data_IF_664488296561
#
_entry.id   IF_664488296561
#
_cell.length_a   1.000
_cell.length_b   1.000
_cell.length_c   1.000
_cell.angle_alpha   90.00
_cell.angle_beta   90.00
_cell.angle_gamma   90.00
#
_symmetry.space_group_name_H-M   'P 1'
#
loop_
_entity.id
_entity.type
_entity.pdbx_description
1 polymer ?
#
# COMPACT_ATOMS: atom_id res chain seq x y z
N UNK A 1 -0.76 -54.17 -0.96
CA UNK A 1 -0.46 -53.28 -1.91
C UNK A 1 -0.62 -52.37 -1.32
N UNK A 2 0.70 -51.47 -1.65
CA UNK A 2 0.97 -50.10 -0.78
C UNK A 2 0.90 -48.97 -2.13
N UNK A 3 -0.04 -48.22 -1.80
CA UNK A 3 -0.25 -47.44 -2.91
C UNK A 3 1.07 -46.22 -2.46
N UNK A 4 1.85 -46.30 -3.28
CA UNK A 4 2.82 -45.13 -3.75
C UNK A 4 2.03 -43.50 -3.39
N UNK A 5 2.68 -42.88 -1.93
CA UNK A 5 2.06 -41.64 -1.94
C UNK A 5 2.69 -40.55 -2.70
N UNK A 6 3.12 -40.50 -4.07
CA UNK A 6 4.37 -40.12 -4.89
C UNK A 6 3.72 -39.47 -6.15
N UNK A 7 2.18 -39.75 -6.31
CA UNK A 7 0.96 -39.45 -7.52
C UNK A 7 -0.01 -38.42 -7.01
N UNK A 8 0.37 -37.84 -6.10
CA UNK A 8 -0.66 -36.88 -5.80
C UNK A 8 -0.34 -35.70 -6.86
N UNK A 9 -1.57 -35.04 -7.70
CA UNK A 9 -1.55 -33.68 -8.31
C UNK A 9 -1.08 -32.88 -7.25
N UNK A 10 -0.06 -31.90 -8.07
CA UNK A 10 0.81 -30.64 -7.24
C UNK A 10 -0.52 -29.98 -7.14
N UNK A 11 -0.85 -29.16 -5.55
CA UNK A 11 -2.10 -28.98 -5.19
C UNK A 11 -2.67 -27.71 -6.13
N UNK A 12 -3.64 -27.65 -6.61
CA UNK A 12 -4.25 -26.35 -7.54
C UNK A 12 -3.67 -25.33 -6.75
N UNK A 13 -3.37 -24.21 -7.35
CA UNK A 13 -3.01 -22.62 -7.37
C UNK A 13 -4.34 -22.71 -6.25
N UNK A 14 -3.54 -22.02 -4.91
CA UNK A 14 -5.13 -21.09 -4.07
C UNK A 14 -5.50 -20.10 -4.42
N UNK A 15 -6.64 -20.27 -4.61
CA UNK A 15 -7.69 -19.05 -5.76
C UNK A 15 -7.01 -18.01 -4.51
N UNK A 16 -6.65 -16.15 -4.99
CA UNK A 16 -6.82 -15.03 -4.65
C UNK A 16 -8.00 -14.34 -5.15
N UNK A 17 -8.83 -13.81 -3.82
CA UNK A 17 -9.90 -13.11 -4.27
C UNK A 17 -10.44 -12.15 -3.63
N UNK A 18 -10.01 -11.04 -4.81
CA UNK A 18 -10.28 -9.22 -4.29
C UNK A 18 -11.96 -9.37 -3.77
N UNK A 19 -12.18 -8.98 -2.70
CA UNK A 19 -13.38 -8.57 -1.33
C UNK A 19 -13.40 -7.56 -1.93
N UNK A 20 -14.73 -7.07 -2.87
CA UNK A 20 -15.42 -5.27 -3.06
C UNK A 20 -16.13 -5.25 -2.00
N UNK A 21 -15.83 -4.31 -1.43
CA UNK A 21 -15.90 -3.31 -0.04
C UNK A 21 -16.89 -2.23 -0.65
N UNK A 22 -18.43 -2.01 -0.17
CA UNK A 22 -19.27 -1.14 -0.19
C UNK A 22 -19.73 -0.56 0.82
N UNK A 23 -20.74 0.14 1.22
CA UNK A 23 -21.07 0.75 2.32
C UNK A 23 -22.05 0.13 3.01
N UNK A 24 -22.68 -1.00 2.42
CA UNK A 24 -23.62 -1.76 2.85
C UNK A 24 -22.95 -3.23 3.71
N UNK A 25 -21.61 -3.48 2.97
CA UNK A 25 -20.82 -4.57 3.63
C UNK A 25 -19.41 -4.07 4.82
N UNK A 26 -19.64 -2.31 4.84
CA UNK A 26 -18.17 -2.06 5.29
C UNK A 26 -17.96 -3.26 6.94
N UNK A 27 -18.61 -3.03 7.61
CA UNK A 27 -18.95 -3.47 9.14
C UNK A 27 -18.16 -4.69 9.23
N UNK A 28 -18.85 -5.80 8.05
CA UNK A 28 -18.87 -7.24 8.17
C UNK A 28 -17.63 -7.35 7.42
N UNK A 29 -16.99 -6.68 6.29
CA UNK A 29 -15.52 -7.26 6.21
C UNK A 29 -14.43 -6.67 7.22
N UNK A 30 -14.88 -5.58 7.67
CA UNK A 30 -13.88 -4.98 8.90
C UNK A 30 -13.66 -6.06 9.71
N UNK A 31 -15.09 -6.78 10.12
CA UNK A 31 -15.17 -7.69 11.40
C UNK A 31 -14.04 -9.04 10.65
N UNK A 32 -13.68 -9.41 9.87
CA UNK A 32 -12.92 -10.41 9.02
C UNK A 32 -11.50 -9.59 8.72
N UNK A 33 -11.13 -8.78 8.62
CA UNK A 33 -9.93 -7.69 8.73
C UNK A 33 -9.50 -7.86 10.06
N UNK A 34 -10.13 -7.95 11.25
CA UNK A 34 -10.06 -7.60 12.49
C UNK A 34 -9.25 -9.21 13.17
N UNK A 35 -10.05 -10.11 12.81
CA UNK A 35 -9.71 -11.75 12.51
C UNK A 35 -8.18 -11.97 12.07
N UNK A 36 -8.13 -11.54 10.47
CA UNK A 36 -6.63 -11.72 10.46
C UNK A 36 -5.61 -11.06 10.39
N UNK A 37 -5.86 -9.65 11.22
CA UNK A 37 -5.36 -8.70 11.73
C UNK A 37 -4.10 -9.45 13.12
N UNK A 38 -5.10 -10.59 13.89
CA UNK A 38 -4.27 -11.27 14.74
C UNK A 38 -3.15 -12.05 14.33
N UNK A 39 -2.59 -12.47 13.14
CA UNK A 39 -1.75 -13.23 12.49
C UNK A 39 -1.16 -12.86 11.19
N UNK A 40 -1.67 -12.35 10.78
CA UNK A 40 -1.48 -11.09 9.46
C UNK A 40 -1.08 -9.64 9.69
N UNK A 41 0.86 -9.55 10.18
CA UNK A 41 1.27 -8.22 10.65
C UNK A 41 1.55 -7.43 9.53
N UNK A 42 1.83 -7.91 8.68
CA UNK A 42 2.45 -6.86 7.02
C UNK A 42 1.03 -6.67 6.05
N UNK A 43 0.55 -5.55 6.08
CA UNK A 43 0.00 -4.71 5.86
C UNK A 43 0.33 -3.90 4.04
N UNK A 44 -0.12 -4.31 3.21
CA UNK A 44 -0.01 -3.39 1.91
C UNK A 44 -1.04 -2.42 1.67
N UNK A 45 -0.87 -1.63 1.22
CA UNK A 45 -1.80 -0.65 0.24
C UNK A 45 -1.50 0.36 -0.76
N UNK A 46 -2.44 0.26 -1.86
CA UNK A 46 -2.41 1.20 -2.44
C UNK A 46 -3.73 2.20 -2.78
N UNK A 47 -4.00 3.48 -3.35
CA UNK A 47 -5.17 3.90 -3.78
C UNK A 47 -5.24 4.27 -5.61
N UNK A 48 -6.52 4.57 -5.37
CA UNK A 48 -6.92 5.29 -6.72
C UNK A 48 -7.38 6.64 -6.29
N UNK A 49 -7.27 7.77 -7.03
CA UNK A 49 -7.92 9.10 -6.96
C UNK A 49 -7.87 9.39 -8.21
N UNK A 50 -8.58 10.86 -8.34
CA UNK A 50 -8.58 11.52 -9.36
C UNK A 50 -7.31 12.18 -10.23
N UNK A 51 -6.14 11.95 -10.13
CA UNK A 51 -5.08 12.18 -10.36
C UNK A 51 -4.59 13.37 -9.63
N UNK A 52 -3.25 13.97 -10.52
CA UNK A 52 -2.72 15.47 -9.90
C UNK A 52 -3.38 16.80 -10.88
N UNK A 53 -4.02 17.67 -10.09
CA UNK A 53 -4.56 18.89 -10.76
C UNK A 53 -3.53 19.77 -10.58
N UNK A 54 -2.94 19.71 -9.79
CA UNK A 54 -1.93 21.22 -9.67
C UNK A 54 -0.65 20.19 -10.24
N UNK A 55 -0.17 21.43 -11.07
CA UNK A 55 1.25 20.67 -11.37
C UNK A 55 2.46 22.32 -11.60
N UNK A 56 2.90 22.39 -11.27
CA UNK A 56 4.47 23.08 -11.39
C UNK A 56 4.86 23.83 -12.40
N UNK A 57 4.86 25.17 -12.61
CA UNK A 57 4.85 25.67 -13.69
C UNK A 57 6.34 25.72 -14.34
N UNK A 58 6.84 25.41 -15.81
CA UNK A 58 8.00 25.37 -15.64
C UNK A 58 8.99 24.39 -15.51
N UNK A 59 8.07 23.27 -14.71
CA UNK A 59 8.94 21.76 -14.38
C UNK A 59 8.67 21.20 -15.61
N UNK A 60 8.92 20.34 -16.52
CA UNK A 60 8.87 18.78 -17.26
C UNK A 60 8.37 17.93 -16.73
N UNK A 61 7.27 17.11 -16.92
CA UNK A 61 6.93 16.11 -16.78
C UNK A 61 8.07 15.01 -15.74
N UNK A 62 9.17 14.84 -16.87
CA UNK A 62 10.55 13.92 -16.14
C UNK A 62 11.01 14.39 -15.28
N UNK A 63 11.28 15.82 -14.63
CA UNK A 63 11.83 16.28 -13.71
C UNK A 63 11.19 16.71 -12.18
N UNK A 64 9.92 16.17 -12.53
CA UNK A 64 9.01 15.96 -10.96
C UNK A 64 9.49 15.13 -9.99
N UNK A 65 9.83 14.09 -10.97
CA UNK A 65 10.30 13.09 -9.69
C UNK A 65 11.51 13.71 -9.04
N UNK A 66 12.14 14.31 -9.34
CA UNK A 66 13.25 14.95 -9.24
C UNK A 66 13.38 16.26 -8.17
N UNK A 67 12.27 17.00 -8.04
CA UNK A 67 12.45 17.93 -6.91
C UNK A 67 12.63 17.84 -5.59
N UNK A 68 13.31 18.64 -4.93
CA UNK A 68 13.05 18.38 -3.57
C UNK A 68 12.37 18.10 -2.96
N UNK A 69 12.81 17.02 -1.38
CA UNK A 69 11.34 16.78 -0.91
C UNK A 69 9.80 17.80 -0.53
N UNK A 70 10.78 18.37 -0.24
CA UNK A 70 9.70 19.53 0.47
C UNK A 70 9.10 19.99 -0.47
N UNK A 71 9.16 20.47 -1.65
CA UNK A 71 8.03 20.57 -2.88
C UNK A 71 7.50 19.72 -3.52
N UNK A 72 8.05 18.19 -3.74
CA UNK A 72 6.87 17.16 -3.79
C UNK A 72 6.12 17.34 -2.62
N UNK A 73 6.20 17.49 -1.41
CA UNK A 73 5.30 17.49 -0.38
C UNK A 73 4.35 18.60 -0.74
N UNK A 74 4.67 20.15 -1.02
CA UNK A 74 3.62 20.77 -1.09
C UNK A 74 2.65 20.73 -2.39
N UNK A 75 3.52 19.98 -3.41
CA UNK A 75 2.80 19.65 -4.64
C UNK A 75 1.92 18.21 -4.45
N UNK A 76 2.13 17.76 -3.53
CA UNK A 76 1.24 16.30 -3.29
C UNK A 76 0.10 16.99 -2.11
N UNK A 77 0.24 17.17 -1.02
CA UNK A 77 -0.56 18.40 -0.57
C UNK A 77 -1.54 19.12 -1.01
N UNK A 78 -1.43 19.93 -1.82
CA UNK A 78 -2.11 20.69 -2.91
C UNK A 78 -3.37 20.27 -3.85
N UNK A 79 -3.02 18.74 -4.28
CA UNK A 79 -3.21 18.20 -4.82
C UNK A 79 -4.58 17.06 -3.68
N UNK A 80 -3.81 16.57 -3.01
CA UNK A 80 -4.50 15.50 -2.11
C UNK A 80 -6.06 16.00 -0.95
N UNK A 81 -5.36 17.60 -0.79
CA UNK A 81 -6.38 18.57 -0.04
C UNK A 81 -7.38 18.80 -1.02
N UNK A 82 -7.24 18.75 -2.43
CA UNK A 82 -8.32 19.57 -3.48
C UNK A 82 -9.44 18.05 -3.99
N UNK A 83 -8.81 16.78 -4.16
CA UNK A 83 -9.04 15.72 -4.31
C UNK A 83 -9.37 14.70 -3.45
N UNK A 84 -10.82 13.84 -3.82
CA UNK A 84 -11.33 13.09 -3.16
C UNK A 84 -10.81 11.35 -3.50
N UNK A 85 -10.58 10.62 -2.46
CA UNK A 85 -10.53 9.31 -2.47
C UNK A 85 -11.73 8.18 -4.17
N UNK A 86 -11.06 7.54 -4.56
CA UNK A 86 -12.27 6.39 -5.56
C UNK A 86 -12.13 5.58 -4.70
N UNK A 87 -11.14 4.57 -4.47
CA UNK A 87 -10.87 3.54 -3.95
C UNK A 87 -9.52 3.48 -2.99
N UNK A 88 -9.73 2.22 -2.54
CA UNK A 88 -8.08 1.71 -1.53
C UNK A 88 -8.04 -0.06 -1.51
N UNK A 89 -7.06 -0.28 -1.42
CA UNK A 89 -6.58 -1.82 -1.52
C UNK A 89 -6.12 -1.83 -0.26
N UNK A 90 -6.92 -3.23 0.65
CA UNK A 90 -5.74 -3.61 1.47
C UNK A 90 -5.42 -4.80 1.45
N UNK A 91 -4.04 -5.50 1.44
CA UNK A 91 -3.66 -6.74 1.73
C UNK A 91 -2.95 -6.69 2.45
N UNK A 92 -3.70 -8.03 3.39
CA UNK A 92 -2.98 -8.53 4.86
C UNK A 92 -1.85 -10.21 4.15
N UNK A 93 -0.61 -10.35 5.17
CA UNK A 93 0.01 -11.13 4.77
C UNK A 93 0.38 -11.60 6.29
N UNK A 94 0.95 -12.72 6.32
CA UNK A 94 2.32 -13.23 7.40
C UNK A 94 3.29 -13.39 7.38
N UNK A 95 4.42 -13.29 8.03
CA UNK A 95 5.38 -13.33 8.03
C UNK A 95 6.47 -14.50 6.79
N UNK A 96 5.22 -15.09 6.13
CA UNK A 96 5.75 -16.59 5.30
C UNK A 96 5.28 -15.91 3.85
N UNK A 97 4.68 -14.64 3.81
CA UNK A 97 3.31 -13.55 2.75
C UNK A 97 2.41 -14.87 2.47
N UNK A 98 1.89 -15.23 3.25
CA UNK A 98 0.40 -15.85 3.27
C UNK A 98 -0.79 -14.94 2.98
N UNK A 99 -1.33 -14.81 2.84
CA UNK A 99 -2.95 -14.09 2.60
C UNK A 99 -3.78 -14.86 3.42
N UNK A 100 -4.95 -14.33 4.33
CA UNK A 100 -5.66 -14.92 4.90
C UNK A 100 -7.07 -15.35 4.64
N UNK A 101 -6.85 -16.80 4.55
CA UNK A 101 -7.72 -17.71 3.95
C UNK A 101 -9.21 -17.79 4.74
N UNK A 102 -9.39 -16.92 6.05
CA UNK A 102 -11.00 -17.04 6.41
C UNK A 102 -11.40 -18.72 7.03
N UNK A 103 -10.62 -19.67 6.95
CA UNK A 103 -11.18 -20.96 7.35
C UNK A 103 -11.49 -21.61 5.73
N UNK A 104 -11.66 -20.81 4.78
CA UNK A 104 -12.07 -21.19 3.38
C UNK A 104 -10.68 -22.13 2.53
N UNK A 105 -11.10 -22.71 1.45
CA UNK A 105 -10.16 -22.48 0.43
C UNK A 105 -9.31 -21.43 -0.64
N UNK A 106 -10.08 -20.50 -0.38
CA UNK A 106 -9.65 -19.23 -0.85
C UNK A 106 -8.50 -18.49 -0.36
N UNK A 107 -7.60 -17.07 -0.63
CA UNK A 107 -6.84 -16.66 0.05
C UNK A 107 -7.91 -15.37 -0.47
N UNK A 108 -7.29 -13.84 0.78
CA UNK A 108 -8.57 -12.84 0.34
C UNK A 108 -7.39 -11.24 0.54
N UNK A 109 -8.21 -10.38 -0.32
CA UNK A 109 -7.48 -9.61 -0.29
C UNK A 109 -8.70 -8.40 -0.33
N UNK A 110 -8.80 -7.42 0.28
CA UNK A 110 -9.82 -6.21 0.19
C UNK A 110 -9.80 -4.98 -0.62
N UNK A 111 -10.67 -4.26 -1.65
CA UNK A 111 -10.69 -3.49 -2.07
C UNK A 111 -11.99 -2.44 -1.84
N UNK A 112 -11.87 -1.19 -1.07
CA UNK A 112 -13.07 -0.58 -0.83
C UNK A 112 -13.18 0.56 -2.00
N UNK A 113 -14.31 0.69 -1.81
CA UNK A 113 -15.06 1.68 -2.90
C UNK A 113 -15.80 3.11 -2.37
N UNK A 114 -15.00 3.81 -2.57
CA UNK A 114 -15.97 5.32 -1.96
C UNK A 114 -16.62 6.02 -2.66
N UNK A 115 -17.68 6.89 -2.10
CA UNK A 115 -18.84 7.64 -2.72
C UNK A 115 -17.94 9.03 -2.54
N UNK A 116 -16.68 9.53 -2.17
CA UNK A 116 -16.39 10.58 -1.97
C UNK A 116 -15.87 11.79 -2.97
N UNK A 117 -15.73 11.16 -3.78
CA UNK A 117 -15.69 11.43 -5.43
C UNK A 117 -16.75 11.84 -6.36
N UNK A 118 -17.34 13.06 -6.25
CA UNK A 118 -18.21 12.99 -7.67
C UNK A 118 -17.54 13.35 -8.89
N UNK A 119 -17.75 12.31 -9.75
CA UNK A 119 -16.90 12.62 -11.30
C UNK A 119 -17.83 13.44 -12.17
N UNK A 120 -18.66 14.14 -11.65
CA UNK A 120 -19.03 15.26 -12.17
C UNK A 120 -18.72 16.45 -11.55
N UNK A 121 -18.88 16.57 -11.00
CA UNK A 121 -18.59 18.00 -10.16
C UNK A 121 -17.37 18.56 -9.02
N UNK A 122 -16.42 17.37 -9.32
CA UNK A 122 -15.27 17.66 -8.04
C UNK A 122 -14.53 17.64 -9.43
N UNK A 123 -12.97 18.30 -8.61
CA UNK A 123 -11.47 18.52 -9.64
C UNK A 123 -11.18 17.19 -10.15
N UNK A 124 -10.87 16.86 -11.56
CA UNK A 124 -10.68 15.97 -11.64
C UNK A 124 -8.94 15.84 -12.84
N UNK A 125 -8.46 15.20 -12.61
CA UNK A 125 -7.49 14.91 -14.03
C UNK A 125 -8.58 13.86 -15.18
N UNK A 126 -8.47 14.42 -16.07
CA UNK A 126 -9.54 13.77 -17.58
C UNK A 126 -9.31 12.34 -17.69
N UNK A 127 -7.58 12.74 -18.12
CA UNK A 127 -6.71 11.48 -18.50
C UNK A 127 -6.76 10.54 -17.29
N UNK A 128 -6.74 10.56 -15.65
CA UNK A 128 -6.53 9.54 -15.15
C UNK A 128 -8.33 8.89 -14.88
N UNK A 129 -9.15 10.18 -15.03
CA UNK A 129 -10.27 9.66 -14.97
C UNK A 129 -10.67 8.50 -16.14
N UNK A 130 -10.42 9.00 -17.31
CA UNK A 130 -10.49 8.34 -18.84
C UNK A 130 -9.67 6.39 -18.17
N UNK A 131 -8.58 6.52 -17.65
CA UNK A 131 -8.15 5.26 -17.06
C UNK A 131 -8.64 4.58 -16.30
N UNK A 132 -9.41 5.34 -15.13
CA UNK A 132 -9.92 4.21 -14.29
C UNK A 132 -11.15 3.61 -14.78
N UNK A 133 -12.15 4.71 -15.39
CA UNK A 133 -13.15 3.70 -16.33
C UNK A 133 -12.95 2.55 -17.44
N UNK A 134 -11.75 2.83 -18.20
CA UNK A 134 -11.01 1.97 -18.60
C UNK A 134 -11.09 0.36 -17.67
N UNK A 135 -10.66 0.75 -16.89
CA UNK A 135 -10.21 -0.48 -16.16
C UNK A 135 -11.04 -0.78 -15.00
N UNK A 136 -12.86 -0.24 -15.56
CA UNK A 136 -13.42 -0.95 -14.31
C UNK A 136 -14.17 0.10 -13.53
N UNK A 137 -13.42 0.63 -13.25
CA UNK A 137 -14.28 1.65 -12.01
C UNK A 137 -15.34 2.26 -12.93
N UNK A 138 -16.61 1.78 -11.85
CA UNK A 138 -17.80 2.58 -12.36
C UNK A 138 -18.12 3.73 -11.42
N UNK A 139 -18.40 4.85 -11.73
CA UNK A 139 -18.31 6.05 -10.77
C UNK A 139 -19.80 6.16 -10.44
N UNK A 140 -20.57 6.11 -10.99
CA UNK A 140 -22.01 6.33 -10.58
C UNK A 140 -22.46 5.19 -9.56
N UNK A 141 -21.70 3.96 -10.00
CA UNK A 141 -22.11 3.17 -8.65
C UNK A 141 -20.97 3.35 -7.40
N UNK A 142 -20.12 4.35 -7.48
CA UNK A 142 -19.38 4.83 -6.49
C UNK A 142 -19.82 5.74 -5.72
N UNK A 143 -21.09 6.56 -6.59
CA UNK A 143 -21.52 7.78 -5.67
C UNK A 143 -23.12 7.09 -4.92
N UNK A 144 -23.45 6.09 -5.42
CA UNK A 144 -24.52 5.34 -5.32
C UNK A 144 -24.64 4.27 -3.87
N UNK A 145 -23.72 3.56 -4.24
CA UNK A 145 -23.45 2.57 -3.22
C UNK A 145 -22.05 2.76 -2.06
N UNK A 146 -20.82 3.47 -2.70
CA UNK A 146 -19.56 3.76 -2.27
C UNK A 146 -19.90 4.05 -0.30
N UNK A 147 -18.53 4.00 -0.06
CA UNK A 147 -18.28 3.71 1.36
C UNK A 147 -18.19 5.41 1.74
N UNK A 148 -18.80 6.01 2.60
CA UNK A 148 -18.59 7.27 3.43
C UNK A 148 -16.92 7.01 4.16
N UNK A 149 -16.08 7.92 3.45
CA UNK A 149 -14.46 7.64 4.13
C UNK A 149 -14.93 7.84 5.43
N UNK A 150 -15.75 8.57 6.25
CA UNK A 150 -15.55 9.17 7.43
C UNK A 150 -15.91 7.74 8.70
N UNK A 151 -16.63 6.89 8.21
CA UNK A 151 -17.35 5.73 8.02
C UNK A 151 -15.94 4.70 8.20
N UNK A 152 -15.59 5.02 7.20
CA UNK A 152 -14.42 3.97 7.17
C UNK A 152 -13.20 4.18 7.97
N UNK A 153 -13.25 5.66 8.48
CA UNK A 153 -11.89 6.08 9.22
C UNK A 153 -12.02 5.09 10.61
N UNK A 154 -13.79 5.74 11.37
CA UNK A 154 -14.18 5.23 12.14
C UNK A 154 -13.21 3.28 12.72
N UNK A 155 -13.85 2.55 11.54
CA UNK A 155 -13.63 1.40 11.70
C UNK A 155 -12.16 0.69 11.95
N UNK A 156 -11.61 1.60 10.70
CA UNK A 156 -9.67 1.79 10.71
C UNK A 156 -9.14 1.89 12.17
N UNK A 157 -9.58 3.08 12.60
CA UNK A 157 -9.34 3.29 14.31
C UNK A 157 -9.90 1.90 15.37
N UNK A 158 -11.22 1.56 15.30
CA UNK A 158 -11.61 0.65 15.99
C UNK A 158 -11.15 -1.24 15.73
N UNK A 159 -10.50 -1.08 14.41
CA UNK A 159 -9.69 -2.04 14.03
C UNK A 159 -8.49 -2.36 14.49
N UNK A 160 -7.51 -1.15 15.02
CA UNK A 160 -6.14 -1.18 15.64
C UNK A 160 -5.45 -0.75 14.78
N UNK A 161 -5.53 -0.97 13.17
CA UNK A 161 -4.91 -1.11 12.21
C UNK A 161 -4.10 0.70 12.10
N UNK A 162 -4.84 2.03 12.86
CA UNK A 162 -4.14 3.32 13.06
C UNK A 162 -4.42 3.36 14.60
N UNK A 163 -3.68 4.34 14.88
CA UNK A 163 -3.64 5.23 16.11
C UNK A 163 -2.91 3.73 16.76
N UNK A 164 -1.96 4.27 17.86
CA UNK A 164 -1.40 3.34 18.98
C UNK A 164 -0.26 2.65 18.57
N UNK A 165 0.47 2.85 17.61
CA UNK A 165 2.18 2.41 17.66
C UNK A 165 2.07 1.40 16.64
N UNK A 166 1.31 1.43 15.91
CA UNK A 166 0.25 -0.29 15.38
C UNK A 166 1.63 -1.64 15.30
N UNK A 167 1.42 -2.54 15.49
CA UNK A 167 2.27 -3.51 15.37
C UNK A 167 2.79 -4.11 13.70
N UNK A 168 2.31 -3.46 12.69
CA UNK A 168 2.23 -4.02 11.32
C UNK A 168 3.46 -3.27 10.97
N UNK A 169 3.92 -4.46 9.65
CA UNK A 169 4.39 -3.48 8.92
C UNK A 169 4.01 -3.17 7.20
N UNK A 170 4.06 -1.57 7.30
CA UNK A 170 3.36 -0.95 6.10
C UNK A 170 3.82 -1.48 4.73
N UNK A 171 3.72 -1.46 4.27
CA UNK A 171 4.34 -1.72 2.62
C UNK A 171 3.66 -0.90 1.44
N UNK A 172 4.41 -0.33 0.61
CA UNK A 172 3.46 0.61 -0.39
C UNK A 172 4.05 0.98 -1.67
N UNK A 173 3.94 1.11 -2.77
CA UNK A 173 4.94 1.22 -4.12
C UNK A 173 4.80 2.40 -4.48
N UNK A 174 5.43 3.42 -4.15
CA UNK A 174 5.55 4.92 -4.91
C UNK A 174 4.16 5.70 -3.71
N UNK A 175 3.81 5.13 -2.54
CA UNK A 175 2.98 5.67 -1.70
C UNK A 175 3.08 6.78 -0.97
N UNK A 176 3.21 7.69 -1.38
CA UNK A 176 3.22 9.42 -0.76
C UNK A 176 1.84 9.87 -0.37
N UNK A 177 1.22 9.71 -2.00
CA UNK A 177 0.20 9.93 -1.90
C UNK A 177 -1.54 8.91 -1.17
N UNK A 178 -0.81 7.90 -1.58
CA UNK A 178 -1.61 6.72 -0.79
C UNK A 178 -1.58 7.24 0.94
N UNK A 179 -0.63 7.39 1.79
CA UNK A 179 -0.74 7.70 2.74
C UNK A 179 -1.13 9.13 3.28
N UNK A 180 -0.52 9.91 2.24
CA UNK A 180 -1.38 11.41 2.24
C UNK A 180 -2.91 11.14 2.41
N UNK A 181 -3.46 10.83 1.33
CA UNK A 181 -5.12 10.66 0.99
C UNK A 181 -5.43 9.62 2.51
N UNK A 182 -4.75 8.71 2.93
CA UNK A 182 -5.05 8.02 4.51
C UNK A 182 -5.09 9.14 5.47
N UNK A 183 -4.16 10.08 5.56
CA UNK A 183 -3.87 10.48 6.80
C UNK A 183 -5.08 11.49 6.49
N UNK A 184 -5.25 11.92 5.74
CA UNK A 184 -6.67 13.51 5.26
C UNK A 184 -7.74 12.28 5.70
N UNK A 185 -7.95 10.86 5.41
CA UNK A 185 -8.87 10.11 6.13
C UNK A 185 -9.24 10.31 7.45
N UNK A 186 -8.77 9.94 7.93
CA UNK A 186 -8.25 9.42 9.11
C UNK A 186 -8.17 10.36 10.40
N UNK A 187 -7.81 11.45 10.08
CA UNK A 187 -7.78 12.78 10.46
C UNK A 187 -8.93 13.38 10.22
N UNK A 188 -9.59 13.59 9.03
CA UNK A 188 -10.99 14.21 8.57
C UNK A 188 -10.23 15.67 8.92
N UNK A 189 -8.74 16.07 8.54
CA UNK A 189 -8.51 17.36 8.27
C UNK A 189 -7.81 17.53 6.99
N UNK A 190 -6.95 18.64 6.72
CA UNK A 190 -6.51 19.23 5.25
C UNK A 190 -4.68 18.69 6.32
N UNK A 191 -4.04 18.24 5.21
CA UNK A 191 -2.65 17.76 5.25
C UNK A 191 -1.66 19.17 5.85
N UNK A 192 -1.06 19.12 7.06
CA UNK A 192 -0.25 19.70 7.88
C UNK A 192 0.99 20.67 6.45
N UNK A 193 0.86 21.57 7.12
CA UNK A 193 1.79 23.24 6.27
C UNK A 193 3.29 22.15 5.74
N UNK A 194 3.69 21.48 6.57
CA UNK A 194 5.41 21.11 6.20
C UNK A 194 4.91 19.13 6.20
N UNK A 195 6.54 18.95 5.70
CA UNK A 195 6.91 17.63 5.30
C UNK A 195 6.92 16.30 6.89
N UNK A 196 7.54 17.61 8.11
CA UNK A 196 7.87 16.90 8.82
C UNK A 196 6.76 16.28 10.04
N UNK A 197 5.72 17.52 10.13
CA UNK A 197 4.61 17.08 10.62
C UNK A 197 3.49 15.97 9.96
N UNK A 198 3.69 16.20 8.38
CA UNK A 198 2.73 15.48 7.88
C UNK A 198 4.00 13.81 7.86
N UNK A 199 5.22 13.52 8.21
CA UNK A 199 5.93 12.73 8.61
C UNK A 199 5.75 11.71 9.79
N UNK A 200 5.65 12.88 10.92
CA UNK A 200 5.34 12.53 11.94
C UNK A 200 3.86 12.06 12.27
N UNK A 201 2.58 12.54 11.89
CA UNK A 201 1.42 12.33 11.34
C UNK A 201 1.40 10.54 11.08
N UNK A 202 2.45 10.37 9.96
CA UNK A 202 2.47 9.16 9.53
C UNK A 202 3.10 8.34 10.44
N UNK A 203 4.22 8.45 11.15
CA UNK A 203 4.71 7.91 12.17
C UNK A 203 3.59 7.50 13.42
N UNK A 204 3.08 8.30 13.69
CA UNK A 204 2.10 8.13 14.51
C UNK A 204 0.96 7.29 14.57
N UNK A 205 0.32 7.38 12.96
CA UNK A 205 -0.63 6.36 12.66
C UNK A 205 -0.01 4.92 12.22
N UNK A 206 0.69 4.97 11.93
CA UNK A 206 1.11 3.92 10.93
C UNK A 206 2.61 3.08 11.77
N UNK A 207 2.73 3.70 12.44
CA UNK A 207 4.34 3.50 13.25
C UNK A 207 5.80 3.38 12.20
N UNK A 208 6.91 3.34 12.84
CA UNK A 208 8.07 3.16 12.30
C UNK A 208 8.80 2.45 10.90
N UNK A 209 7.85 1.03 10.72
CA UNK A 209 7.88 -0.41 9.81
C UNK A 209 7.10 0.08 8.42
N UNK A 210 7.27 1.48 8.23
CA UNK A 210 7.05 1.75 6.81
C UNK A 210 7.78 1.56 5.36
N UNK A 211 7.71 0.75 4.35
CA UNK A 211 8.50 0.85 3.35
C UNK A 211 7.72 0.79 2.54
N UNK A 212 8.71 1.61 1.55
CA UNK A 212 8.36 2.27 0.00
C UNK A 212 9.07 1.37 -0.94
N UNK A 213 8.35 -0.09 -1.40
CA UNK A 213 9.54 -0.17 -2.53
C UNK A 213 9.85 0.67 -3.80
N UNK A 214 9.21 1.44 -3.78
CA UNK A 214 9.67 2.62 -4.80
C UNK A 214 11.41 3.16 -4.28
N UNK A 215 11.35 3.26 -3.46
CA UNK A 215 12.48 3.74 -2.75
C UNK A 215 13.50 2.31 -2.43
N UNK A 216 12.86 1.40 -2.04
CA UNK A 216 13.80 0.42 -1.63
C UNK A 216 14.72 0.20 -2.94
N UNK A 217 13.97 -0.10 -4.30
CA UNK A 217 14.76 -0.40 -5.38
C UNK A 217 16.05 0.21 -5.82
N UNK A 218 15.63 1.40 -5.51
CA UNK A 218 17.01 2.60 -6.07
C UNK A 218 18.33 1.99 -5.38
N UNK A 219 18.33 1.00 -4.63
CA UNK A 219 19.49 0.55 -3.55
C UNK A 219 19.70 -1.09 -4.49
N UNK A 220 18.98 -0.95 -5.39
CA UNK A 220 19.17 -2.85 -6.17
C UNK A 220 19.55 -2.54 -7.37
N UNK A 221 20.34 -3.15 -8.25
CA UNK A 221 21.08 -3.61 -9.43
C UNK A 221 19.85 -4.14 -10.23
N UNK A 222 19.38 -3.71 -11.47
CA UNK A 222 18.78 -4.23 -12.10
C UNK A 222 16.79 -3.90 -11.81
N UNK A 223 16.89 -3.21 -10.93
CA UNK A 223 15.43 -2.68 -10.73
C UNK A 223 14.86 -1.19 -10.81
N UNK A 224 14.02 -0.82 -11.89
CA UNK A 224 14.00 0.30 -11.75
C UNK A 224 12.08 0.12 -12.78
N UNK A 225 11.40 1.05 -12.53
CA UNK A 225 10.72 1.85 -13.58
C UNK A 225 8.87 1.27 -12.39
N UNK A 226 7.78 1.35 -12.62
CA UNK A 226 6.46 0.99 -12.11
C UNK A 226 6.74 -0.17 -11.83
N UNK A 227 5.62 -0.78 -10.84
CA UNK A 227 5.07 -1.65 -10.10
C UNK A 227 4.98 -3.06 -10.80
N UNK A 228 4.42 -2.93 -12.14
CA UNK A 228 4.24 -4.05 -13.14
C UNK A 228 5.47 -4.62 -13.36
N UNK A 229 6.62 -3.53 -13.75
CA UNK A 229 7.89 -3.50 -14.41
C UNK A 229 8.81 -4.37 -13.65
N UNK A 230 8.70 -3.80 -12.19
CA UNK A 230 9.27 -4.38 -10.88
C UNK A 230 9.02 -5.87 -10.57
N UNK A 231 7.54 -5.98 -10.24
CA UNK A 231 6.70 -7.59 -10.29
C UNK A 231 7.73 -8.17 -11.29
N UNK A 232 7.45 -8.20 -12.76
CA UNK A 232 8.13 -9.07 -13.81
C UNK A 232 9.07 -9.12 -13.97
N UNK A 233 10.26 -8.14 -12.91
CA UNK A 233 11.59 -8.91 -13.25
C UNK A 233 12.28 -9.51 -11.95
N UNK A 234 11.32 -9.44 -10.90
CA UNK A 234 11.18 -10.29 -9.63
C UNK A 234 10.51 -11.80 -9.86
N UNK A 235 9.62 -12.02 -10.91
CA UNK A 235 8.99 -12.88 -11.85
C UNK A 235 7.69 -13.33 -10.82
N UNK A 236 7.12 -12.05 -10.08
CA UNK A 236 5.98 -12.08 -9.82
C UNK A 236 5.01 -11.55 -10.67
N UNK A 237 3.97 -12.38 -10.69
CA UNK A 237 2.61 -11.83 -11.76
C UNK A 237 1.35 -11.75 -10.94
N UNK A 238 0.80 -10.63 -11.26
CA UNK A 238 -0.61 -10.27 -11.45
C UNK A 238 -1.85 -11.89 -11.42
N UNK A 239 -1.98 -12.10 -10.36
CA UNK A 239 -2.76 -13.47 -9.85
C UNK A 239 -4.33 -13.22 -9.81
N UNK A 240 -4.83 -11.74 -9.46
CA UNK A 240 -6.03 -11.37 -9.04
C UNK A 240 -6.60 -9.96 -9.15
N UNK A 241 -7.41 -9.19 -10.04
CA UNK A 241 -7.95 -8.16 -10.48
C UNK A 241 -6.99 -7.60 -11.38
N UNK A 242 -7.45 -6.22 -11.64
CA UNK A 242 -6.86 -5.89 -13.17
C UNK A 242 -5.79 -4.45 -12.68
N UNK A 243 -4.87 -4.03 -13.16
CA UNK A 243 -3.90 -3.14 -13.08
C UNK A 243 -4.97 -2.12 -13.12
N UNK A 244 -4.52 -0.73 -12.39
CA UNK A 244 -5.05 0.72 -11.89
C UNK A 244 -6.59 0.04 -11.30
N UNK A 245 -6.44 -1.07 -10.45
CA UNK A 245 -7.45 -1.24 -9.34
C UNK A 245 -7.11 -1.31 -8.05
N UNK A 246 -7.61 -0.77 -6.86
CA UNK A 246 -6.29 -0.50 -5.98
C UNK A 246 -6.14 -2.09 -5.25
N UNK A 247 -7.24 -2.89 -4.87
CA UNK A 247 -7.03 -4.20 -4.39
C UNK A 247 -6.06 -5.20 -5.35
N UNK A 248 -5.97 -5.12 -6.37
CA UNK A 248 -5.12 -5.59 -7.30
C UNK A 248 -3.97 -4.97 -7.19
N UNK A 249 -3.24 -4.08 -7.18
CA UNK A 249 -1.94 -3.26 -6.99
C UNK A 249 -1.78 -3.29 -5.37
N UNK A 250 -2.35 -3.21 -4.37
CA UNK A 250 -1.99 -3.93 -3.10
C UNK A 250 -1.47 -5.27 -3.48
N UNK A 251 -2.38 -5.92 -3.83
CA UNK A 251 -1.83 -7.51 -4.17
C UNK A 251 -0.39 -7.78 -4.21
N UNK A 252 -0.33 -7.12 -5.73
CA UNK A 252 1.05 -7.07 -6.71
C UNK A 252 1.97 -6.23 -5.67
N UNK A 253 1.83 -5.29 -4.92
CA UNK A 253 2.71 -4.81 -4.12
C UNK A 253 3.43 -5.55 -3.00
N UNK A 254 2.33 -5.86 -2.16
CA UNK A 254 2.44 -7.47 -1.19
C UNK A 254 3.50 -8.26 -1.96
N UNK A 255 3.27 -8.86 -3.37
CA UNK A 255 3.53 -10.20 -2.97
C UNK A 255 5.11 -9.70 -4.29
N UNK A 256 5.05 -8.68 -4.66
CA UNK A 256 6.43 -7.98 -4.94
C UNK A 256 7.48 -7.72 -3.89
N UNK A 257 6.80 -7.09 -2.82
CA UNK A 257 7.90 -7.14 -1.55
C UNK A 257 8.10 -8.34 -1.01
N UNK A 258 7.23 -9.31 -1.12
CA UNK A 258 7.61 -10.10 -0.46
C UNK A 258 8.85 -11.12 -1.26
N UNK A 259 8.57 -10.95 -2.29
CA UNK A 259 9.56 -11.63 -3.51
C UNK A 259 11.25 -10.86 -3.02
N UNK A 260 10.74 -9.56 -3.37
CA UNK A 260 11.90 -8.85 -2.89
C UNK A 260 12.70 -9.15 -1.54
N UNK A 261 11.85 -9.03 -0.73
CA UNK A 261 12.64 -9.54 1.21
C UNK A 261 13.11 -10.57 0.96
N UNK A 262 12.83 -12.06 -0.10
CA UNK A 262 13.43 -13.20 -0.26
C UNK A 262 14.72 -13.43 -1.09
N UNK A 263 14.52 -12.53 -1.99
CA UNK A 263 15.91 -12.41 -3.63
C UNK A 263 16.88 -11.76 -2.71
N UNK A 264 16.85 -10.53 -2.13
CA UNK A 264 17.67 -9.63 -1.37
C UNK A 264 18.13 -9.63 0.09
N UNK A 265 16.68 -10.16 0.98
CA UNK A 265 17.20 -9.82 2.73
C UNK A 265 17.21 -11.48 3.24
N UNK A 266 17.02 -12.77 2.30
CA UNK A 266 16.78 -13.83 3.38
C UNK A 266 18.77 -14.17 3.28
N UNK A 267 19.01 -15.56 4.35
CA UNK A 267 20.34 -15.64 4.28
C UNK A 267 20.29 -16.83 3.73
N UNK A 268 21.37 -16.88 2.67
CA UNK A 268 22.01 -18.03 2.65
C UNK A 268 23.42 -18.59 2.66
N UNK A 269 23.52 -19.28 3.60
CA UNK A 269 24.90 -20.08 4.02
C UNK A 269 26.03 -19.11 4.68
N UNK A 270 25.27 -18.83 6.12
CA UNK A 270 25.69 -18.14 6.81
C UNK A 270 26.79 -16.83 6.88
N UNK A 271 26.51 -16.35 5.99
CA UNK A 271 27.27 -15.02 4.97
C UNK A 271 26.12 -13.99 5.17
N UNK A 272 26.05 -13.12 6.50
CA UNK A 272 25.67 -11.87 6.19
C UNK A 272 25.78 -10.91 4.79
N UNK A 273 24.67 -11.24 4.01
CA UNK A 273 24.67 -9.96 2.66
C UNK A 273 24.41 -8.77 3.73
N UNK A 274 25.12 -7.89 3.50
CA UNK A 274 25.22 -6.90 4.10
C UNK A 274 24.14 -5.82 4.51
N UNK A 275 22.53 -6.89 4.72
CA UNK A 275 21.08 -5.77 4.57
C UNK A 275 20.70 -5.59 5.71
N UNK A 276 20.98 -5.88 6.85
CA UNK A 276 20.60 -5.47 7.84
C UNK A 276 20.93 -3.86 7.93
N UNK A 277 22.11 -3.17 7.58
CA UNK A 277 22.23 -1.91 7.41
C UNK A 277 21.24 -1.41 6.67
N UNK A 278 21.28 -1.80 5.53
CA UNK A 278 20.18 -1.45 4.27
C UNK A 278 18.53 -1.29 4.75
N UNK A 279 17.90 -2.22 5.15
CA UNK A 279 17.07 -2.44 5.69
C UNK A 279 16.43 -0.89 6.60
N UNK A 280 17.48 -0.79 7.78
CA UNK A 280 17.17 0.35 8.49
C UNK A 280 17.18 1.68 7.66
N UNK A 281 18.24 1.71 6.83
CA UNK A 281 18.06 2.96 5.89
C UNK A 281 16.97 3.08 5.16
N UNK A 282 16.27 2.16 4.36
CA UNK A 282 14.89 2.28 4.06
C UNK A 282 13.75 2.29 4.66
N UNK A 283 14.05 1.92 6.04
CA UNK A 283 12.30 1.84 6.87
C UNK A 283 12.19 3.35 7.21
N UNK A 284 10.94 3.60 6.91
CA UNK A 284 10.72 4.65 7.57
C UNK A 284 10.32 6.01 6.55
N UNK A 285 10.63 5.18 4.91
CA UNK A 285 11.41 6.33 3.85
C UNK A 285 10.36 6.45 2.78
N UNK A 286 9.26 7.49 2.50
CA UNK A 286 8.34 7.12 1.53
C UNK A 286 9.34 8.04 -0.23
N UNK A 287 9.25 7.19 -1.20
CA UNK A 287 9.87 7.68 -2.37
C UNK A 287 9.73 9.52 -2.40
N UNK A 288 10.44 9.88 -2.73
CA UNK A 288 10.92 11.45 -3.13
C UNK A 288 10.09 12.60 -1.89
N UNK A 289 9.59 11.47 -0.99
CA UNK A 289 9.93 12.35 0.62
C UNK A 289 10.83 12.17 1.13
N UNK A 290 11.78 12.46 0.87
CA UNK A 290 13.11 11.63 1.95
C UNK A 290 13.36 12.99 2.47
N UNK A 291 13.68 12.33 3.94
CA UNK A 291 14.10 13.54 5.30
C UNK A 291 15.54 13.33 5.64
N UNK A 292 16.25 14.41 5.61
CA UNK A 292 17.51 14.13 5.06
C UNK A 292 18.26 13.94 6.46
N UNK A 293 17.71 13.99 7.92
CA UNK A 293 17.86 13.69 8.93
C UNK A 293 17.44 12.95 10.18
N UNK A 294 16.50 12.56 8.89
CA UNK A 294 16.15 11.08 9.61
C UNK A 294 16.43 9.94 10.10
N UNK A 295 17.39 9.68 10.83
CA UNK A 295 17.74 8.51 11.76
C UNK A 295 17.32 8.03 12.50
N UNK A 296 16.46 6.54 12.47
CA UNK A 296 15.67 5.67 13.39
C UNK A 296 16.76 5.04 14.52
N UNK A 297 18.42 5.29 14.35
CA UNK A 297 18.84 5.10 15.19
C UNK A 297 18.58 5.73 16.92
N UNK A 298 18.14 6.65 16.97
CA UNK A 298 18.18 7.23 17.97
C UNK A 298 16.87 6.08 19.04
N UNK A 299 16.24 5.41 18.58
CA UNK A 299 14.94 4.72 19.25
C UNK A 299 15.25 3.14 19.74
N UNK A 300 16.65 2.53 19.05
CA UNK A 300 16.99 1.48 19.65
C UNK A 300 16.45 0.21 19.08
N UNK A 301 15.31 0.70 18.17
CA UNK A 301 14.52 -0.43 17.53
C UNK A 301 14.98 -1.61 16.96
N UNK A 302 14.74 -2.57 16.95
CA UNK A 302 15.37 -3.85 16.04
C UNK A 302 14.49 -4.27 14.82
N UNK A 303 14.84 -3.64 13.68
CA UNK A 303 13.70 -3.94 12.63
C UNK A 303 13.94 -5.19 11.94
N UNK A 304 13.01 -5.82 12.46
CA UNK A 304 13.03 -7.40 11.75
C UNK A 304 11.64 -7.12 10.76
N UNK A 305 11.50 -6.50 9.49
CA UNK A 305 10.23 -6.36 8.81
C UNK A 305 9.00 -7.54 8.49
N UNK A 306 9.91 -8.83 9.21
CA UNK A 306 9.17 -10.20 8.60
C UNK A 306 8.64 -10.58 10.12
N UNK A 307 8.92 -9.87 11.86
CA UNK A 307 8.87 -10.27 13.06
C UNK A 307 9.80 -11.38 14.03
N UNK A 308 9.78 -11.42 14.45
CA UNK A 308 10.93 -12.38 15.36
C UNK A 308 9.86 -13.40 15.47
N UNK A 309 10.01 -14.99 15.39
CA UNK A 309 9.44 -16.35 15.55
C UNK A 309 9.39 -16.37 16.94
#
# INVERSE_FOLDING_TARGET
MVVSARDAPPPSPVAVVVREVWQHNLEAEFDLIKIALMTHTIVSMDIEFPGVIYKPVNVEKRDLGRLPPFWNYQLMRHNVNATNIIQLGLGLCDHKGCLPSLGTDSQYVWQFNFKDFDVHNDLQNPESIELLERQGIDFEKNLEEGIDSADFAALMAESGLVMNGSNFTWVTFHGGYDFAHLIKIVTGQELPCNLVEFMDLVQLNFGCRVFDVKHMIRFCEGLYGGLERVANTLGVQRVAGRSHQAGSDTLLTLQTFMKFMEVYFKEEDGAIRQNGNLLRKVSFVLHGLELIDFDPSNEGLKLNPLGDE
#
